data_IF_220219783372
#
_entry.id   IF_220219783372
#
_cell.length_a   1.000
_cell.length_b   1.000
_cell.length_c   1.000
_cell.angle_alpha   90.00
_cell.angle_beta   90.00
_cell.angle_gamma   90.00
#
_symmetry.space_group_name_H-M   'P 1'
#
loop_
_entity.id
_entity.type
_entity.pdbx_description
1 polymer ?
#
# COMPACT_ATOMS: atom_id res chain seq x y z
N UNK A 1 -20.62 -49.78 -62.24
CA UNK A 1 -19.22 -50.45 -61.48
C UNK A 1 -17.82 -50.25 -61.94
N UNK A 2 -17.02 -49.69 -60.96
CA UNK A 2 -15.86 -49.88 -61.16
C UNK A 2 -15.57 -50.27 -60.00
N UNK A 3 -14.57 -51.46 -60.01
CA UNK A 3 -14.40 -51.98 -58.51
C UNK A 3 -13.13 -51.56 -58.06
N UNK A 4 -12.54 -50.74 -57.13
CA UNK A 4 -11.78 -50.52 -56.25
C UNK A 4 -11.22 -51.36 -55.83
N UNK A 5 -9.79 -52.28 -56.45
CA UNK A 5 -9.38 -52.97 -55.93
C UNK A 5 -8.38 -52.35 -54.88
N UNK A 6 -8.72 -53.03 -53.47
CA UNK A 6 -7.84 -52.61 -52.39
C UNK A 6 -6.79 -53.36 -52.31
N UNK A 7 -5.61 -52.80 -52.69
CA UNK A 7 -4.24 -53.62 -52.59
C UNK A 7 -3.77 -53.88 -50.99
N UNK A 8 -3.44 -54.69 -50.60
CA UNK A 8 -2.85 -54.74 -49.33
C UNK A 8 -1.22 -53.97 -49.25
N UNK A 9 -1.69 -52.59 -48.65
CA UNK A 9 -0.01 -52.14 -48.26
C UNK A 9 0.75 -52.72 -47.48
N UNK A 10 2.04 -53.07 -47.88
CA UNK A 10 3.06 -53.96 -47.51
C UNK A 10 3.50 -53.69 -46.12
N UNK A 11 3.91 -53.99 -45.38
CA UNK A 11 3.86 -54.02 -43.67
C UNK A 11 5.38 -53.17 -43.28
N UNK A 12 5.85 -52.32 -44.64
CA UNK A 12 6.68 -51.47 -44.22
C UNK A 12 5.73 -49.96 -44.57
N UNK A 13 4.74 -49.56 -45.64
CA UNK A 13 4.08 -48.78 -45.98
C UNK A 13 3.13 -48.54 -44.76
N UNK A 14 2.67 -49.05 -44.12
CA UNK A 14 2.23 -49.41 -42.78
C UNK A 14 2.71 -48.41 -41.87
N UNK A 15 3.76 -48.79 -41.63
CA UNK A 15 4.16 -48.17 -40.21
C UNK A 15 4.44 -46.64 -40.94
N UNK A 16 4.96 -46.25 -42.15
CA UNK A 16 5.17 -44.74 -42.69
C UNK A 16 3.85 -44.38 -42.49
N UNK A 17 2.67 -44.67 -43.24
CA UNK A 17 2.26 -43.84 -42.81
C UNK A 17 1.31 -43.57 -41.53
N UNK A 18 1.73 -44.80 -40.51
CA UNK A 18 1.10 -44.60 -39.35
C UNK A 18 2.18 -43.37 -38.36
N UNK A 19 3.47 -42.90 -39.02
CA UNK A 19 4.31 -42.65 -38.48
C UNK A 19 3.85 -41.08 -38.91
N UNK A 20 3.61 -41.06 -40.08
CA UNK A 20 3.12 -39.64 -41.01
C UNK A 20 1.95 -38.90 -40.08
N UNK A 21 0.67 -39.70 -39.95
CA UNK A 21 -0.38 -39.54 -39.21
C UNK A 21 0.07 -39.16 -37.88
N UNK A 22 0.47 -39.86 -36.80
CA UNK A 22 1.00 -39.73 -35.67
C UNK A 22 1.88 -37.95 -35.26
N UNK A 23 3.00 -37.96 -36.48
CA UNK A 23 3.36 -36.57 -36.30
C UNK A 23 2.41 -35.70 -37.00
N UNK A 24 1.78 -36.01 -38.01
CA UNK A 24 0.59 -34.72 -38.02
C UNK A 24 -0.55 -34.52 -36.97
N UNK A 25 -0.42 -35.67 -35.86
CA UNK A 25 -1.52 -35.70 -34.53
C UNK A 25 -1.04 -34.63 -33.86
N UNK A 26 0.94 -34.91 -33.22
CA UNK A 26 1.27 -34.38 -32.76
C UNK A 26 1.74 -32.65 -33.22
N UNK A 27 1.82 -32.11 -34.35
CA UNK A 27 1.95 -31.14 -34.74
C UNK A 27 0.49 -30.29 -34.73
N UNK A 28 -0.58 -31.46 -34.87
CA UNK A 28 -2.00 -30.45 -34.52
C UNK A 28 -2.26 -29.99 -33.32
N UNK A 29 -1.66 -31.21 -31.82
CA UNK A 29 -1.82 -31.03 -30.96
C UNK A 29 -0.98 -29.87 -30.19
N UNK A 30 0.38 -29.50 -31.08
CA UNK A 30 1.07 -28.45 -30.87
C UNK A 30 0.23 -27.18 -31.20
N UNK A 31 0.00 -27.24 -32.60
CA UNK A 31 -0.46 -26.10 -32.71
C UNK A 31 -1.49 -25.51 -32.28
N UNK A 32 -2.61 -26.88 -31.54
CA UNK A 32 -3.63 -26.02 -30.78
C UNK A 32 -3.78 -26.35 -29.61
N UNK A 33 -2.65 -26.71 -28.77
CA UNK A 33 -2.19 -26.73 -27.63
C UNK A 33 -1.55 -25.32 -26.82
N UNK A 34 -0.60 -25.01 -28.23
CA UNK A 34 0.57 -23.97 -27.67
C UNK A 34 -0.33 -22.58 -27.65
N UNK A 35 -1.51 -22.22 -28.13
CA UNK A 35 -2.31 -21.20 -27.92
C UNK A 35 -2.91 -20.90 -26.61
N UNK A 36 -3.29 -21.86 -25.87
CA UNK A 36 -3.11 -21.83 -25.02
C UNK A 36 -2.29 -21.94 -23.45
N UNK A 37 -1.27 -22.69 -23.84
CA UNK A 37 -0.40 -22.54 -22.91
C UNK A 37 0.55 -21.16 -22.93
N UNK A 38 0.73 -20.53 -24.20
CA UNK A 38 1.64 -19.42 -24.11
C UNK A 38 0.45 -18.26 -24.57
N UNK A 39 -0.88 -18.17 -23.73
CA UNK A 39 -1.46 -16.99 -23.71
C UNK A 39 -0.81 -15.78 -22.25
N UNK A 40 0.32 -15.14 -22.64
CA UNK A 40 0.23 -13.61 -21.64
C UNK A 40 -0.92 -13.17 -21.63
N UNK A 41 -1.64 -13.61 -20.45
CA UNK A 41 -2.75 -13.25 -21.17
C UNK A 41 -2.79 -11.59 -20.52
N UNK A 42 -3.33 -11.32 -21.74
CA UNK A 42 -3.94 -9.97 -21.46
C UNK A 42 -4.77 -8.96 -20.20
N UNK A 43 -3.81 -7.75 -19.51
CA UNK A 43 -4.35 -7.85 -18.33
C UNK A 43 -6.09 -7.21 -18.68
N UNK A 44 -6.65 -7.62 -17.68
CA UNK A 44 -8.29 -6.81 -17.46
C UNK A 44 -8.25 -6.02 -17.87
N UNK A 45 -9.24 -5.25 -19.44
CA UNK A 45 -8.88 -3.89 -19.34
C UNK A 45 -9.40 -2.77 -18.29
N UNK A 46 -9.92 -3.00 -16.83
CA UNK A 46 -10.15 -2.61 -16.03
C UNK A 46 -8.90 -2.56 -15.00
N UNK A 47 -8.45 -3.51 -15.42
CA UNK A 47 -7.07 -3.57 -14.11
C UNK A 47 -5.59 -3.17 -14.45
N UNK A 48 -5.34 -2.02 -15.45
CA UNK A 48 -4.07 -1.95 -16.26
C UNK A 48 -3.16 -0.61 -15.23
N UNK A 49 -2.17 -0.86 -15.37
CA UNK A 49 -1.44 -0.08 -14.63
C UNK A 49 -1.79 1.42 -15.37
N UNK A 50 -2.51 1.69 -16.22
CA UNK A 50 -3.22 3.11 -16.50
C UNK A 50 -4.19 3.41 -15.83
N UNK A 51 -5.18 2.57 -15.51
CA UNK A 51 -6.36 2.76 -15.00
C UNK A 51 -5.73 3.23 -13.32
N UNK A 52 -4.88 2.08 -13.05
CA UNK A 52 -4.41 2.46 -11.57
C UNK A 52 -3.68 4.09 -11.43
N UNK A 53 -3.18 4.55 -12.37
CA UNK A 53 -2.81 5.61 -12.63
C UNK A 53 -3.81 7.17 -12.79
N UNK A 54 -5.18 6.39 -13.14
CA UNK A 54 -5.93 7.38 -13.59
C UNK A 54 -6.82 7.68 -12.28
N UNK A 55 -6.36 6.57 -11.04
CA UNK A 55 -7.13 6.52 -9.49
C UNK A 55 -6.18 7.62 -8.82
N UNK A 56 -5.04 7.38 -9.02
CA UNK A 56 -3.94 8.21 -8.65
C UNK A 56 -4.19 9.54 -9.28
N UNK A 57 -4.23 9.97 -10.02
CA UNK A 57 -4.60 11.62 -10.79
C UNK A 57 -5.80 11.65 -10.03
N UNK A 58 -6.97 11.21 -10.11
CA UNK A 58 -7.80 11.61 -9.93
C UNK A 58 -8.22 11.72 -8.81
N UNK A 59 -7.46 10.78 -7.49
CA UNK A 59 -7.23 11.34 -5.89
C UNK A 59 -6.47 12.63 -5.66
N UNK A 60 -5.78 12.71 -6.15
CA UNK A 60 -4.88 13.57 -6.44
C UNK A 60 -5.73 15.33 -6.43
N UNK A 61 -6.05 14.89 -7.56
CA UNK A 61 -7.01 16.33 -8.06
C UNK A 61 -7.44 16.55 -7.21
N UNK A 62 -8.12 16.16 -5.94
CA UNK A 62 -8.93 15.66 -4.90
C UNK A 62 -8.54 16.70 -3.91
N UNK A 63 -7.01 16.98 -3.83
CA UNK A 63 -6.63 16.75 -2.65
C UNK A 63 -5.66 15.77 -1.87
N UNK A 64 -6.04 14.93 -2.11
CA UNK A 64 -5.13 13.67 -1.88
C UNK A 64 -3.91 13.39 -1.83
N UNK A 65 -2.99 13.12 -1.04
CA UNK A 65 -1.36 13.14 -1.09
C UNK A 65 -1.07 11.62 -1.46
N UNK A 66 -0.18 11.23 -2.50
CA UNK A 66 -0.34 10.01 -2.56
C UNK A 66 1.60 9.75 -2.68
N UNK A 67 1.70 8.92 -2.23
CA UNK A 67 3.32 8.35 -2.39
C UNK A 67 3.57 7.13 -2.98
N UNK A 68 4.62 6.50 -3.47
CA UNK A 68 5.31 5.54 -3.65
C UNK A 68 5.73 4.70 -2.45
N UNK A 69 5.04 3.78 -2.54
CA UNK A 69 5.78 2.84 -1.01
C UNK A 69 6.75 1.96 -1.17
N UNK A 70 7.95 1.75 -0.28
CA UNK A 70 8.78 0.95 -0.69
C UNK A 70 8.08 -0.64 -0.26
N UNK A 71 8.59 -1.44 -1.26
CA UNK A 71 8.64 -3.16 -1.66
C UNK A 71 8.79 -4.06 -1.99
N UNK A 72 8.86 -5.43 -2.20
CA UNK A 72 8.82 -6.28 -3.45
C UNK A 72 7.74 -5.97 -4.79
N UNK A 73 6.68 -5.51 -4.64
CA UNK A 73 6.01 -4.85 -5.39
C UNK A 73 5.93 -3.26 -5.90
N UNK A 74 4.95 -2.86 -6.90
CA UNK A 74 4.87 -1.45 -7.14
C UNK A 74 3.69 -0.85 -6.47
N UNK A 75 3.55 -0.80 -5.01
CA UNK A 75 3.06 -0.14 -4.75
C UNK A 75 2.28 1.57 -4.39
N UNK A 76 1.25 2.13 -4.21
CA UNK A 76 1.24 3.64 -4.17
C UNK A 76 -0.08 3.69 -3.19
N UNK A 77 0.26 4.90 -2.24
CA UNK A 77 -0.90 4.76 -1.47
C UNK A 77 -1.14 6.57 -1.54
N UNK A 78 -2.59 6.89 -1.36
CA UNK A 78 -3.03 8.19 -1.46
C UNK A 78 -3.77 8.33 0.28
N UNK A 79 -3.44 9.06 0.53
CA UNK A 79 -4.43 9.23 2.05
C UNK A 79 -4.80 10.72 1.81
N UNK A 80 -6.38 10.84 2.54
CA UNK A 80 -7.14 11.97 2.49
C UNK A 80 -6.28 13.11 3.45
N UNK A 81 -6.21 14.25 3.26
CA UNK A 81 -6.08 15.42 3.96
C UNK A 81 -7.51 15.63 4.81
N UNK A 82 -8.30 14.75 5.49
CA UNK A 82 -9.31 14.93 6.32
C UNK A 82 -9.16 15.56 8.11
N UNK A 83 -10.20 15.29 8.87
CA UNK A 83 -10.03 15.67 9.81
C UNK A 83 -9.48 14.90 10.91
N UNK A 84 -8.97 15.07 12.05
CA UNK A 84 -8.78 14.58 13.11
C UNK A 84 -9.28 13.11 13.55
N UNK A 85 -10.42 13.15 13.14
CA UNK A 85 -12.05 12.46 13.38
C UNK A 85 -11.72 11.23 12.53
N UNK A 86 -11.33 11.35 11.22
CA UNK A 86 -11.02 9.73 10.53
C UNK A 86 -10.48 10.15 9.80
N UNK A 87 -9.62 8.75 9.22
CA UNK A 87 -8.72 8.87 8.27
C UNK A 87 -8.66 7.84 7.39
N UNK A 88 -8.71 8.28 6.13
CA UNK A 88 -8.69 7.18 4.72
C UNK A 88 -7.86 7.40 3.97
N UNK A 89 -7.11 5.98 3.82
CA UNK A 89 -6.47 5.93 2.19
C UNK A 89 -7.09 5.13 1.51
N UNK A 90 -6.20 5.10 -0.17
CA UNK A 90 -6.42 4.09 -1.08
C UNK A 90 -5.03 3.43 -1.58
N UNK A 91 -4.89 2.30 -1.54
CA UNK A 91 -3.51 1.37 -1.66
C UNK A 91 -4.17 0.80 -3.44
N UNK A 92 -2.70 0.61 -4.29
CA UNK A 92 -2.92 0.46 -5.61
C UNK A 92 -1.81 -0.10 -5.23
N UNK A 93 -1.66 -2.10 -5.38
CA UNK A 93 -0.99 -2.29 -5.62
C UNK A 93 -0.32 -2.97 -7.35
N UNK A 94 0.43 -2.70 -7.85
CA UNK A 94 0.47 -2.92 -9.49
C UNK A 94 1.65 -4.15 -9.41
N UNK A 95 1.50 -5.07 -10.14
CA UNK A 95 2.80 -5.83 -10.76
C UNK A 95 2.94 -5.50 -12.42
N UNK A 96 4.11 -5.83 -12.68
CA UNK A 96 5.11 -5.03 -14.11
C UNK A 96 4.14 -4.40 -14.89
N UNK A 97 2.98 -5.69 -15.26
CA UNK A 97 1.97 -5.00 -16.81
C UNK A 97 0.55 -4.96 -16.05
N UNK A 98 0.34 -5.10 -14.94
CA UNK A 98 -1.49 -5.01 -14.36
C UNK A 98 -1.91 -4.83 -12.87
N UNK A 99 -2.75 -4.06 -12.84
CA UNK A 99 -3.20 -3.69 -11.14
C UNK A 99 -3.41 -4.90 -10.57
N UNK A 100 -3.06 -5.35 -9.95
CA UNK A 100 -3.17 -6.70 -9.00
C UNK A 100 -4.66 -6.05 -8.01
N UNK A 101 -4.32 -5.39 -7.47
CA UNK A 101 -5.13 -4.53 -6.12
C UNK A 101 -5.83 -3.32 -5.90
N UNK A 102 -6.82 -2.82 -5.92
CA UNK A 102 -6.95 -1.19 -5.51
C UNK A 102 -8.22 -1.28 -4.36
N UNK A 103 -7.71 -0.71 -3.00
CA UNK A 103 -8.38 -0.50 -1.61
C UNK A 103 -8.09 0.26 -0.89
N UNK A 104 -9.74 1.05 -1.03
CA UNK A 104 -10.16 1.57 -0.43
C UNK A 104 -9.92 1.73 0.99
N UNK A 105 -9.74 2.42 2.34
CA UNK A 105 -9.78 2.19 3.77
C UNK A 105 -9.96 3.78 4.38
N UNK A 106 -10.59 3.52 5.44
CA UNK A 106 -10.70 4.32 6.52
C UNK A 106 -11.65 3.69 7.70
N UNK A 107 -10.69 4.83 8.90
CA UNK A 107 -11.04 4.58 10.00
C UNK A 107 -11.04 5.56 11.34
N UNK A 108 -11.97 5.59 11.83
CA UNK A 108 -12.44 6.56 12.82
C UNK A 108 -13.24 6.25 13.92
N UNK A 109 -13.32 7.64 14.57
CA UNK A 109 -14.87 7.34 15.49
C UNK A 109 -15.85 7.62 15.33
N UNK A 110 -16.04 8.33 14.24
CA UNK A 110 -17.07 8.68 13.45
C UNK A 110 -17.75 8.05 11.83
N UNK A 111 -18.58 7.28 12.34
CA UNK A 111 -19.02 6.31 11.21
C UNK A 111 -19.59 6.99 10.25
N UNK A 112 -20.25 7.87 9.77
CA UNK A 112 -20.58 9.22 9.08
C UNK A 112 -19.82 10.08 7.77
N UNK A 113 -18.61 10.42 8.66
CA UNK A 113 -17.24 10.74 8.10
C UNK A 113 -16.38 9.39 7.48
N UNK A 114 -16.54 8.28 8.21
CA UNK A 114 -16.09 7.35 7.76
C UNK A 114 -16.68 6.29 6.26
N UNK A 115 -18.24 6.94 6.24
CA UNK A 115 -19.04 6.28 5.32
C UNK A 115 -19.00 7.50 3.65
N UNK A 116 -18.60 8.93 4.19
CA UNK A 116 -18.53 9.91 3.39
C UNK A 116 -16.71 9.84 2.70
N UNK A 117 -15.91 9.46 3.44
CA UNK A 117 -14.23 9.39 2.68
C UNK A 117 -14.85 7.96 2.08
N UNK A 118 -15.44 7.05 2.50
CA UNK A 118 -15.31 6.00 1.59
C UNK A 118 -15.89 5.75 0.34
N UNK A 119 -16.64 6.81 0.60
CA UNK A 119 -18.04 6.94 -0.73
C UNK A 119 -17.32 7.85 -2.13
N UNK A 120 -16.04 9.45 -1.39
CA UNK A 120 -15.39 10.01 -2.43
C UNK A 120 -14.43 8.84 -3.02
N UNK A 121 -13.30 7.85 -1.89
CA UNK A 121 -12.94 7.09 -2.66
C UNK A 121 -13.39 5.80 -3.47
N UNK A 122 -14.53 5.34 -3.97
CA UNK A 122 -15.23 5.07 -4.06
C UNK A 122 -15.91 5.33 -5.30
N UNK A 123 -15.91 6.43 -5.67
CA UNK A 123 -16.23 7.04 -6.97
C UNK A 123 -15.48 7.46 -7.77
N UNK A 124 -14.15 7.32 -7.25
CA UNK A 124 -12.83 8.18 -7.40
C UNK A 124 -12.94 6.56 -8.37
N UNK A 125 -12.39 5.43 -7.68
CA UNK A 125 -12.45 3.73 -8.14
C UNK A 125 -13.80 3.49 -9.39
N UNK A 126 -14.45 4.11 -9.03
CA UNK A 126 -15.80 3.74 -10.09
C UNK A 126 -15.36 4.16 -11.88
N UNK A 127 -15.14 5.48 -11.39
CA UNK A 127 -14.86 6.07 -12.56
C UNK A 127 -13.48 6.04 -13.27
N UNK A 128 -12.44 5.30 -12.58
CA UNK A 128 -11.23 4.71 -12.78
C UNK A 128 -11.57 3.62 -13.98
N UNK A 129 -12.14 2.63 -13.28
CA UNK A 129 -11.84 0.76 -13.45
C UNK A 129 -13.11 0.77 -14.06
N UNK A 130 -14.15 1.14 -14.07
CA UNK A 130 -15.60 1.04 -14.98
C UNK A 130 -16.56 2.31 -15.20
N UNK A 131 -15.78 3.09 -16.43
CA UNK A 131 -16.82 3.77 -17.03
C UNK A 131 -17.93 3.40 -17.61
N UNK A 132 -18.40 2.48 -17.56
CA UNK A 132 -19.98 2.18 -18.26
C UNK A 132 -20.43 1.38 -17.05
N UNK A 133 -21.19 2.06 -16.19
CA UNK A 133 -22.77 2.47 -16.02
C UNK A 133 -23.08 0.67 -14.93
N UNK A 134 -22.83 -0.31 -15.86
CA UNK A 134 -23.60 -1.52 -15.62
C UNK A 134 -22.94 -1.98 -14.34
N UNK A 135 -22.15 -1.94 -13.65
CA UNK A 135 -21.36 -2.84 -12.51
C UNK A 135 -20.95 -1.48 -12.06
N UNK A 136 -21.33 -0.65 -10.88
CA UNK A 136 -20.30 0.47 -10.43
C UNK A 136 -20.43 -0.37 -8.82
N UNK A 137 -19.66 -0.47 -7.98
CA UNK A 137 -19.04 0.02 -6.80
C UNK A 137 -19.59 0.18 -5.54
N UNK A 138 -20.11 2.01 -6.15
CA UNK A 138 -20.76 2.50 -5.41
C UNK A 138 -22.13 1.99 -4.84
N UNK A 139 -22.92 1.58 -5.79
CA UNK A 139 -23.88 0.85 -4.87
C UNK A 139 -23.95 -0.61 -4.49
N UNK A 140 -22.76 -1.02 -4.34
CA UNK A 140 -22.10 -1.95 -3.52
C UNK A 140 -22.02 -2.31 -1.76
N UNK A 141 -21.58 -0.77 -1.97
CA UNK A 141 -21.51 -0.04 0.30
C UNK A 141 -22.68 -0.02 0.65
N UNK A 142 -23.83 -1.59 0.32
CA UNK A 142 -24.70 -1.19 1.20
C UNK A 142 -24.37 -2.47 2.16
N UNK A 143 -24.64 -1.70 3.84
CA UNK A 143 -25.07 -2.16 5.09
C UNK A 143 -23.81 -3.06 5.93
N UNK A 144 -24.08 -2.91 7.22
CA UNK A 144 -22.60 -3.89 8.42
C UNK A 144 -22.40 -5.07 7.60
N UNK A 145 -22.42 -5.93 6.67
CA UNK A 145 -21.95 -7.24 6.09
C UNK A 145 -20.33 -6.72 5.47
N UNK A 146 -19.53 -7.74 5.35
CA UNK A 146 -18.90 -8.05 4.15
C UNK A 146 -19.84 -8.88 3.17
N UNK A 147 -19.61 -8.48 2.13
CA UNK A 147 -20.31 -8.68 0.31
C UNK A 147 -18.72 -8.88 -0.42
N UNK A 148 -18.90 -9.92 -0.97
CA UNK A 148 -18.08 -10.15 -2.80
C UNK A 148 -18.75 -10.73 -3.47
N UNK A 149 -18.38 -9.84 -4.43
CA UNK A 149 -19.23 -9.63 -6.12
C UNK A 149 -18.27 -9.72 -7.10
N UNK A 150 -18.52 -10.77 -7.62
CA UNK A 150 -17.87 -10.33 -9.44
C UNK A 150 -18.26 -9.01 -10.18
N UNK A 151 -17.89 -9.06 -10.73
CA UNK A 151 -18.42 -7.46 -11.71
C UNK A 151 -18.22 -8.14 -13.38
N UNK A 152 -18.70 -7.46 -14.32
CA UNK A 152 -18.37 -7.58 -15.68
C UNK A 152 -16.96 -7.47 -15.98
N UNK A 153 -15.95 -8.07 -16.61
CA UNK A 153 -14.99 -8.03 -17.22
C UNK A 153 -14.09 -8.79 -15.95
N UNK A 154 -14.43 -9.79 -15.13
CA UNK A 154 -13.54 -10.49 -14.23
C UNK A 154 -12.86 -9.31 -13.15
N UNK A 155 -13.35 -8.59 -13.10
CA UNK A 155 -13.11 -8.06 -11.61
C UNK A 155 -13.81 -8.51 -10.26
N UNK A 156 -13.51 -8.50 -9.18
CA UNK A 156 -13.66 -8.97 -8.10
C UNK A 156 -14.01 -7.77 -7.09
N UNK A 157 -15.36 -7.52 -6.88
CA UNK A 157 -15.28 -6.33 -5.27
C UNK A 157 -15.62 -6.88 -3.75
N UNK A 158 -14.94 -6.78 -3.04
CA UNK A 158 -14.95 -7.20 -1.63
C UNK A 158 -15.31 -5.67 -0.65
N UNK A 159 -16.94 -5.53 0.13
CA UNK A 159 -16.58 -4.46 0.96
C UNK A 159 -16.81 -5.13 2.40
N UNK A 160 -16.56 -3.97 3.11
CA UNK A 160 -16.57 -4.10 4.27
C UNK A 160 -17.42 -2.83 4.83
N UNK A 161 -17.77 -2.21 6.40
CA UNK A 161 -18.21 -1.18 6.33
C UNK A 161 -16.97 0.06 6.77
N UNK A 162 -15.88 0.08 6.49
CA UNK A 162 -14.92 0.51 6.82
C UNK A 162 -13.93 0.50 5.50
N UNK A 163 -14.03 -0.23 4.14
CA UNK A 163 -13.46 -0.82 3.54
C UNK A 163 -13.91 -1.18 2.18
N UNK A 164 -13.45 -1.08 1.05
CA UNK A 164 -13.64 -1.19 0.20
C UNK A 164 -12.62 -2.22 -1.04
N UNK A 165 -12.19 -3.11 -1.70
CA UNK A 165 -11.13 -3.69 -2.43
C UNK A 165 -11.47 -4.12 -3.72
N UNK A 166 -10.87 -3.76 -4.47
CA UNK A 166 -11.02 -4.49 -5.99
C UNK A 166 -10.10 -5.48 -6.45
N UNK A 167 -10.21 -5.96 -6.56
CA UNK A 167 -9.15 -7.28 -7.35
C UNK A 167 -8.97 -7.89 -8.63
N UNK A 168 -8.13 -8.23 -9.29
CA UNK A 168 -8.16 -8.88 -10.81
C UNK A 168 -8.47 -10.23 -10.51
N UNK A 169 -9.97 -10.38 -10.99
CA UNK A 169 -10.19 -12.01 -10.50
C UNK A 169 -9.56 -13.04 -11.14
N UNK A 170 -8.88 -12.64 -12.44
CA UNK A 170 -8.28 -13.66 -13.07
C UNK A 170 -7.07 -14.69 -12.44
N UNK A 171 -6.75 -13.57 -11.27
CA UNK A 171 -5.56 -14.00 -10.46
C UNK A 171 -6.23 -14.73 -9.31
N UNK A 172 -7.47 -15.42 -9.67
CA UNK A 172 -8.71 -15.89 -8.28
C UNK A 172 -8.62 -15.70 -7.21
N UNK A 173 -8.20 -14.84 -6.88
CA UNK A 173 -7.91 -14.14 -5.38
C UNK A 173 -6.56 -14.34 -4.81
N UNK A 174 -5.61 -14.60 -5.42
CA UNK A 174 -4.76 -14.75 -4.67
C UNK A 174 -3.88 -13.74 -4.40
N UNK A 175 -4.32 -12.67 -4.49
CA UNK A 175 -4.04 -10.87 -4.83
C UNK A 175 -5.20 -10.65 -3.59
N UNK A 176 -6.17 -11.11 -3.12
CA UNK A 176 -7.47 -10.71 -1.86
C UNK A 176 -6.36 -11.30 -0.21
N UNK A 177 -5.26 -12.13 -0.37
CA UNK A 177 -4.38 -12.16 0.94
C UNK A 177 -3.14 -11.22 0.41
N UNK A 178 -3.14 -10.14 -0.18
CA UNK A 178 -1.83 -9.44 -0.22
C UNK A 178 -2.47 -8.31 0.36
N UNK A 179 -1.78 -8.47 1.40
CA UNK A 179 -2.51 -7.15 2.33
C UNK A 179 -0.68 -6.26 2.44
N UNK A 180 -0.76 -5.24 1.60
CA UNK A 180 0.48 -4.08 2.15
C UNK A 180 0.31 -4.21 3.69
N UNK A 181 1.88 -4.43 4.39
CA UNK A 181 1.84 -4.00 5.57
C UNK A 181 3.12 -3.11 5.38
N UNK A 182 2.73 -2.04 6.60
CA UNK A 182 4.37 -1.53 6.69
C UNK A 182 5.35 -2.03 7.24
N UNK A 183 6.55 -1.88 7.42
CA UNK A 183 7.85 -2.57 7.37
C UNK A 183 7.50 -2.70 9.10
N UNK A 184 8.00 -3.90 9.82
CA UNK A 184 8.22 -3.80 11.31
C UNK A 184 9.02 -3.00 11.50
N UNK A 185 8.57 -1.93 12.68
CA UNK A 185 9.39 -1.30 13.69
C UNK A 185 10.66 -1.53 13.81
N UNK A 186 11.97 -1.19 14.10
CA UNK A 186 13.36 -1.78 14.19
C UNK A 186 12.99 -2.47 15.80
N UNK A 187 13.92 -2.92 16.53
CA UNK A 187 13.87 -3.47 17.57
C UNK A 187 14.38 -1.93 18.70
N UNK A 188 13.65 -2.05 19.51
CA UNK A 188 14.28 -0.92 20.55
C UNK A 188 15.43 -0.67 20.88
N UNK A 189 16.79 -2.05 20.90
CA UNK A 189 17.87 -1.97 20.64
C UNK A 189 18.45 -1.57 19.72
N UNK A 190 17.93 -1.58 18.64
CA UNK A 190 18.58 -1.10 17.39
C UNK A 190 18.36 0.58 16.81
N UNK A 191 16.52 0.84 17.25
CA UNK A 191 16.51 2.22 17.64
C UNK A 191 17.58 3.32 18.48
N UNK A 192 17.73 2.24 19.61
CA UNK A 192 18.73 3.05 20.57
C UNK A 192 20.24 3.16 20.36
N UNK A 193 20.76 2.32 19.66
CA UNK A 193 21.65 2.14 18.98
C UNK A 193 21.81 3.31 17.86
N UNK A 194 21.58 3.39 17.02
CA UNK A 194 21.16 4.37 15.80
C UNK A 194 21.31 5.82 16.32
N UNK A 195 20.15 5.73 17.12
CA UNK A 195 19.72 7.69 17.31
C UNK A 195 21.23 8.24 18.41
N UNK A 196 21.94 7.27 19.56
CA UNK A 196 23.10 7.19 20.11
C UNK A 196 24.35 7.53 19.50
N UNK A 197 24.45 6.84 18.09
CA UNK A 197 25.32 7.52 17.07
C UNK A 197 24.97 8.92 16.69
N UNK A 198 23.74 9.23 16.36
CA UNK A 198 23.76 10.69 16.44
C UNK A 198 23.68 11.65 17.51
N UNK A 199 23.89 11.24 18.61
CA UNK A 199 24.15 11.85 19.79
C UNK A 199 23.37 12.14 20.75
N UNK A 200 22.09 11.27 20.53
CA UNK A 200 21.09 11.23 21.51
C UNK A 200 21.27 10.57 22.71
N UNK A 201 21.10 10.75 23.64
CA UNK A 201 21.01 9.96 25.09
C UNK A 201 20.01 8.99 25.57
N UNK A 202 20.15 7.31 25.36
CA UNK A 202 19.00 6.74 25.35
C UNK A 202 18.86 5.87 26.66
N UNK A 203 17.85 5.68 27.37
CA UNK A 203 17.33 5.03 28.49
C UNK A 203 16.29 3.84 27.91
N UNK A 204 16.23 2.53 28.63
CA UNK A 204 16.09 1.32 28.16
C UNK A 204 15.73 0.86 29.23
N UNK A 205 14.28 0.68 29.55
CA UNK A 205 13.92 -0.07 30.45
C UNK A 205 12.49 -0.96 30.44
N UNK A 206 11.41 0.44 29.90
CA UNK A 206 10.18 -0.75 29.69
C UNK A 206 9.52 -0.33 28.28
N UNK A 207 10.52 0.27 27.60
CA UNK A 207 10.39 0.54 26.60
C UNK A 207 11.91 1.28 25.66
N UNK A 208 11.82 2.34 24.69
CA UNK A 208 13.40 2.96 24.60
C UNK A 208 12.54 4.28 24.76
N UNK A 209 13.28 5.37 25.31
CA UNK A 209 13.44 6.80 25.10
C UNK A 209 15.01 7.56 25.17
N UNK A 210 14.97 8.31 23.99
CA UNK A 210 16.13 8.63 23.43
C UNK A 210 15.94 10.29 23.62
N UNK A 211 16.63 10.91 24.07
CA UNK A 211 16.75 12.53 24.46
C UNK A 211 18.00 13.33 23.86
N UNK A 212 17.62 14.11 23.11
CA UNK A 212 18.87 15.04 22.43
C UNK A 212 18.33 16.72 22.73
N UNK A 213 19.12 17.40 22.65
CA UNK A 213 19.36 19.11 22.63
C UNK A 213 19.62 19.42 21.01
N UNK A 214 18.48 19.78 20.45
CA UNK A 214 19.06 20.29 18.90
C UNK A 214 18.84 21.72 19.01
N UNK A 215 19.68 22.40 18.50
CA UNK A 215 19.31 23.98 18.66
C UNK A 215 19.02 24.63 19.45
N UNK A 216 19.04 24.50 20.40
CA UNK A 216 18.31 24.56 22.00
C UNK A 216 16.69 24.39 21.86
N UNK A 217 16.47 22.89 21.04
CA UNK A 217 14.72 22.55 21.34
C UNK A 217 15.47 21.26 21.86
N UNK A 218 14.77 20.98 23.16
CA UNK A 218 14.65 19.41 23.10
C UNK A 218 13.76 18.53 22.63
N UNK A 219 14.14 17.59 21.79
CA UNK A 219 14.04 16.54 21.14
C UNK A 219 13.78 14.71 22.16
N UNK A 220 12.84 14.10 21.90
CA UNK A 220 12.66 12.89 22.35
C UNK A 220 11.82 12.39 21.79
N UNK A 221 12.64 11.63 21.63
CA UNK A 221 12.19 9.84 20.58
C UNK A 221 11.98 8.75 21.82
N UNK A 222 10.66 8.42 21.44
CA UNK A 222 10.22 7.16 22.19
C UNK A 222 9.54 6.11 21.15
N UNK A 223 9.74 4.88 21.75
CA UNK A 223 9.31 3.61 21.64
C UNK A 223 8.96 2.82 22.61
N UNK A 224 7.38 2.68 22.92
CA UNK A 224 6.51 2.33 23.94
C UNK A 224 6.52 0.85 23.63
N UNK A 225 6.76 0.14 24.57
CA UNK A 225 6.57 -1.66 24.62
C UNK A 225 4.96 -1.33 25.53
N UNK A 226 4.06 -0.77 25.20
CA UNK A 226 2.91 -0.97 26.08
C UNK A 226 2.02 -1.97 25.02
N UNK A 227 1.10 -2.73 25.93
CA UNK A 227 -0.11 -3.69 25.07
C UNK A 227 -1.29 -3.19 24.35
N UNK A 228 -0.89 -1.64 24.71
CA UNK A 228 -2.08 -1.24 23.97
C UNK A 228 -2.11 -0.17 22.23
N UNK A 229 -0.11 -0.44 21.98
CA UNK A 229 0.14 -0.22 20.72
C UNK A 229 1.56 -0.30 20.54
N UNK A 230 2.05 -1.61 20.90
CA UNK A 230 3.57 -1.92 20.35
C UNK A 230 4.47 -1.53 18.82
N UNK A 231 3.61 -0.47 18.33
CA UNK A 231 3.62 -0.18 16.88
C UNK A 231 3.74 1.13 16.73
N UNK A 232 3.91 1.96 17.61
CA UNK A 232 4.26 3.73 17.69
C UNK A 232 5.75 3.95 17.79
N UNK A 233 6.43 4.60 17.28
CA UNK A 233 7.77 5.13 17.45
C UNK A 233 7.16 6.88 17.18
N UNK A 234 7.16 7.61 18.73
CA UNK A 234 7.12 8.88 18.49
C UNK A 234 8.16 9.83 18.69
N UNK A 235 7.79 10.69 17.79
CA UNK A 235 8.90 11.82 17.81
C UNK A 235 8.59 12.88 18.59
N UNK A 236 8.79 13.70 19.36
CA UNK A 236 8.62 15.22 20.29
C UNK A 236 9.55 15.96 19.96
N UNK A 237 9.36 17.22 19.36
CA UNK A 237 9.96 18.62 19.33
C UNK A 237 9.38 19.20 20.85
N UNK A 238 10.16 19.67 21.73
CA UNK A 238 9.99 20.09 22.86
C UNK A 238 9.56 22.10 22.36
N UNK A 239 8.74 23.06 23.21
CA UNK A 239 8.79 24.28 22.88
C UNK A 239 10.13 25.07 22.75
N UNK A 240 10.11 25.95 21.66
CA UNK A 240 11.07 27.13 21.67
C UNK A 240 11.29 27.87 22.59
N UNK A 241 11.63 28.12 23.85
CA UNK A 241 12.32 28.85 24.93
C UNK A 241 11.75 29.88 24.39
N UNK A 242 10.64 30.65 24.80
CA UNK A 242 10.19 32.32 24.64
C UNK A 242 10.86 33.49 24.85
N UNK A 243 12.14 33.16 25.21
CA UNK A 243 13.37 33.97 25.45
C UNK A 243 13.66 34.93 24.11
N UNK A 244 14.21 34.06 23.10
CA UNK A 244 14.29 34.18 21.66
C UNK A 244 13.31 34.63 20.86
N UNK A 245 13.15 35.50 20.80
CA UNK A 245 11.62 36.47 19.48
C UNK A 245 12.53 36.47 18.54
N UNK A 246 12.38 35.40 17.99
CA UNK A 246 12.96 35.18 15.98
C UNK A 246 13.01 33.74 15.26
N UNK A 247 11.74 33.00 15.63
CA UNK A 247 12.32 31.44 15.85
C UNK A 247 11.20 30.84 14.84
N UNK A 248 10.28 31.59 13.82
CA UNK A 248 10.13 30.77 13.06
C UNK A 248 10.92 29.68 12.03
N UNK A 249 12.58 30.79 11.97
CA UNK A 249 13.29 29.97 11.33
C UNK A 249 14.03 28.69 12.03
N UNK A 250 14.15 28.85 13.30
CA UNK A 250 14.73 27.80 14.16
C UNK A 250 14.26 26.29 14.36
N UNK A 251 12.56 26.44 14.10
CA UNK A 251 11.87 25.05 14.27
C UNK A 251 11.83 24.31 12.79
N UNK A 252 11.90 25.26 11.60
CA UNK A 252 12.47 25.14 10.01
C UNK A 252 13.95 24.18 10.40
N UNK A 253 14.75 24.77 11.00
CA UNK A 253 15.94 23.87 10.87
C UNK A 253 16.30 22.59 11.52
N UNK A 254 15.30 22.82 12.90
CA UNK A 254 15.18 21.23 13.87
C UNK A 254 14.06 20.41 12.84
N UNK A 255 13.22 20.64 12.28
CA UNK A 255 12.52 19.82 11.37
C UNK A 255 13.52 18.66 9.93
N UNK A 256 14.46 19.84 9.79
CA UNK A 256 15.57 19.86 8.82
C UNK A 256 16.66 18.75 9.33
N UNK A 257 16.99 18.65 10.48
CA UNK A 257 17.83 18.37 11.05
C UNK A 257 17.16 16.95 11.28
N UNK A 258 16.14 16.55 12.17
CA UNK A 258 15.18 15.76 12.71
C UNK A 258 15.30 14.61 11.27
N UNK A 259 14.61 15.48 10.51
CA UNK A 259 14.69 14.34 8.99
C UNK A 259 15.71 13.54 8.49
N UNK A 260 16.67 14.26 8.60
CA UNK A 260 17.76 13.75 8.32
C UNK A 260 18.45 12.91 9.27
N UNK A 261 18.62 13.05 10.55
CA UNK A 261 18.67 11.78 11.19
C UNK A 261 17.96 10.97 11.45
N UNK A 262 16.67 11.24 11.38
CA UNK A 262 15.59 10.11 11.17
C UNK A 262 15.75 9.44 10.05
N UNK A 263 16.24 9.82 8.82
CA UNK A 263 16.29 9.18 6.95
C UNK A 263 17.85 8.80 7.21
N UNK A 264 19.01 8.78 8.42
CA UNK A 264 19.87 7.89 8.12
C UNK A 264 19.92 6.90 8.19
N UNK A 265 20.49 5.75 7.57
CA UNK A 265 20.80 4.74 7.35
C UNK A 265 21.12 3.77 9.22
N UNK A 266 21.70 4.30 9.61
CA UNK A 266 21.61 3.70 11.32
C UNK A 266 20.15 3.72 12.22
N UNK A 267 19.43 4.56 11.91
CA UNK A 267 18.19 5.02 12.21
C UNK A 267 16.88 4.16 11.37
N UNK A 268 17.38 5.10 10.34
CA UNK A 268 16.07 4.06 9.20
C UNK A 268 15.02 3.99 9.42
N UNK A 269 14.25 5.12 9.99
CA UNK A 269 12.72 5.28 10.19
C UNK A 269 12.11 6.32 8.86
N UNK A 270 13.18 6.61 7.94
CA UNK A 270 12.52 7.21 6.50
C UNK A 270 13.51 7.49 5.99
N UNK A 271 13.15 8.10 4.57
CA UNK A 271 14.14 8.21 3.45
C UNK A 271 13.90 9.71 3.51
N UNK A 272 14.69 10.26 2.05
CA UNK A 272 15.15 11.87 1.78
C UNK A 272 13.52 12.55 1.63
N UNK A 273 12.84 11.35 0.70
CA UNK A 273 11.86 12.19 0.78
C UNK A 273 10.83 12.50 1.98
N UNK A 274 10.52 11.69 2.94
CA UNK A 274 10.17 11.55 4.25
C UNK A 274 11.12 12.80 4.86
N UNK A 275 12.77 12.76 5.04
CA UNK A 275 12.93 13.85 5.56
C UNK A 275 12.40 15.42 4.98
N UNK A 276 12.27 15.50 3.30
CA UNK A 276 11.86 16.29 2.51
C UNK A 276 10.27 16.85 3.38
N UNK A 277 9.32 15.97 3.51
CA UNK A 277 7.94 15.87 3.95
C UNK A 277 7.66 16.49 5.50
N UNK A 278 8.66 15.98 6.22
CA UNK A 278 8.69 16.48 7.60
C UNK A 278 9.44 18.30 7.64
N UNK A 279 10.55 18.56 6.61
CA UNK A 279 10.35 19.71 6.60
C UNK A 279 9.64 20.84 6.15
N UNK A 280 9.28 20.23 5.27
CA UNK A 280 8.13 21.02 4.23
C UNK A 280 6.75 21.35 4.60
N UNK A 281 6.30 19.77 4.84
CA UNK A 281 4.80 19.76 4.80
C UNK A 281 3.86 18.81 5.85
N UNK A 282 5.22 18.41 7.00
CA UNK A 282 4.48 18.46 8.29
C UNK A 282 3.41 19.34 9.24
N UNK A 283 2.34 18.77 8.80
CA UNK A 283 1.01 19.79 9.50
C UNK A 283 0.30 18.50 10.28
N UNK A 284 -0.11 18.79 11.29
CA UNK A 284 -1.51 18.03 11.77
C UNK A 284 -2.33 17.06 10.70
N UNK A 285 -2.34 15.94 10.64
CA UNK A 285 -3.16 15.11 10.02
C UNK A 285 -2.68 14.68 8.92
N UNK A 286 -1.48 15.35 8.49
CA UNK A 286 -0.63 14.93 7.41
C UNK A 286 -0.36 13.28 7.50
N UNK A 287 -0.33 12.55 6.67
CA UNK A 287 0.32 11.17 6.37
C UNK A 287 1.24 11.02 5.30
N UNK A 288 2.29 10.17 4.79
CA UNK A 288 2.66 9.43 4.26
C UNK A 288 3.33 7.99 4.32
N UNK A 289 4.14 7.90 3.50
CA UNK A 289 5.02 6.51 3.54
C UNK A 289 6.30 6.51 3.05
N UNK A 290 6.85 6.19 3.83
CA UNK A 290 8.76 6.71 3.65
C UNK A 290 9.34 5.81 4.23
N UNK A 291 10.58 5.30 3.49
CA UNK A 291 11.65 4.46 3.73
C UNK A 291 10.42 2.49 4.52
N UNK A 292 9.16 2.34 3.60
CA UNK A 292 8.48 1.46 3.86
C UNK A 292 7.64 1.39 5.59
N UNK A 293 7.19 2.26 6.26
CA UNK A 293 7.16 3.26 7.01
C UNK A 293 5.64 3.54 7.24
N UNK A 294 4.90 4.04 7.84
CA UNK A 294 3.49 4.42 7.34
C UNK A 294 3.90 5.68 8.75
N UNK A 295 3.95 6.94 8.12
CA UNK A 295 4.48 7.79 8.61
C UNK A 295 3.38 9.21 8.79
N UNK A 296 2.94 9.30 10.55
CA UNK A 296 1.60 10.41 10.64
C UNK A 296 1.86 11.26 11.51
N UNK A 297 1.60 12.50 11.51
CA UNK A 297 1.38 13.97 12.25
C UNK A 297 0.70 13.93 13.05
N UNK A 298 0.73 13.55 14.03
CA UNK A 298 0.06 13.88 15.31
C UNK A 298 -0.42 15.21 15.69
N UNK A 299 0.81 15.83 16.15
CA UNK A 299 0.58 17.61 16.26
C UNK A 299 1.50 17.74 15.44
N UNK A 300 1.28 19.07 14.51
CA UNK A 300 2.24 19.57 13.76
C UNK A 300 2.97 20.58 13.85
N UNK A 301 3.61 21.75 12.84
CA UNK A 301 4.02 22.62 13.22
C UNK A 301 3.14 23.75 13.35
N UNK A 302 1.90 23.67 12.72
CA UNK A 302 0.86 24.73 12.84
C UNK A 302 0.35 25.13 14.02
N UNK A 303 0.45 23.96 15.24
CA UNK A 303 -0.07 24.11 16.21
C UNK A 303 0.60 24.85 17.43
N UNK A 304 -0.05 26.01 18.15
CA UNK A 304 0.51 26.93 18.67
C UNK A 304 1.56 26.64 19.68
N UNK A 305 1.52 25.02 20.17
CA UNK A 305 2.04 24.69 21.44
C UNK A 305 3.72 24.57 20.68
N UNK A 306 4.24 25.02 19.61
CA UNK A 306 5.60 24.75 19.27
C UNK A 306 6.28 23.32 19.32
N UNK A 307 5.08 22.42 19.65
CA UNK A 307 5.51 20.97 19.69
C UNK A 307 5.32 20.20 18.26
N UNK A 308 6.28 19.15 17.69
CA UNK A 308 5.40 18.35 16.66
C UNK A 308 5.47 16.82 17.33
N UNK A 309 4.30 15.97 16.88
CA UNK A 309 4.63 14.27 17.44
C UNK A 309 4.15 14.19 15.80
N UNK A 310 5.56 13.38 15.80
CA UNK A 310 5.33 12.36 14.47
C UNK A 310 4.62 10.73 15.29
N UNK A 311 4.26 9.98 14.49
CA UNK A 311 4.19 8.84 14.32
C UNK A 311 4.07 7.86 13.86
N UNK A 312 5.35 7.00 13.77
CA UNK A 312 5.37 5.48 12.59
C UNK A 312 4.84 4.68 13.36
N UNK A 313 3.81 3.75 12.32
CA UNK A 313 2.96 2.74 12.67
C UNK A 313 3.59 1.92 11.91
N UNK A 314 3.70 0.59 12.48
CA UNK A 314 3.90 -0.87 11.86
C UNK A 314 2.39 -1.61 11.87
N UNK A 315 2.82 -3.06 11.01
CA UNK A 315 1.85 -3.83 11.32
C UNK A 315 2.96 -5.42 11.38
N UNK A 316 2.83 -5.63 12.87
CA UNK A 316 3.52 -6.80 12.83
C UNK A 316 1.75 -7.95 12.49
N UNK A 317 2.15 -8.94 11.27
CA UNK A 317 1.27 -9.61 10.94
C UNK A 317 0.54 -10.57 12.09
N UNK A 318 -0.20 -9.76 12.50
CA UNK A 318 -0.89 -11.13 13.46
C UNK A 318 -1.07 -12.43 12.73
N UNK A 319 -0.10 -13.37 13.35
CA UNK A 319 -0.08 -14.73 12.30
C UNK A 319 -1.66 -14.58 12.82
N UNK A 320 -2.83 -15.12 11.69
CA UNK A 320 -3.70 -15.71 11.50
C UNK A 320 -3.20 -16.87 11.54
N UNK A 321 -4.17 -17.45 12.91
CA UNK A 321 -3.58 -18.57 13.61
C UNK A 321 -4.78 -19.63 12.38
N UNK A 322 -4.18 -20.00 11.34
CA UNK A 322 -5.16 -21.15 10.56
C UNK A 322 -5.69 -22.32 11.48
N UNK A 323 -6.96 -21.97 12.15
CA UNK A 323 -7.83 -22.92 13.18
C UNK A 323 -9.10 -21.57 12.44
N UNK A 324 -10.07 -22.35 12.01
CA UNK A 324 -10.46 -24.32 11.64
C UNK A 324 -11.97 -23.58 11.09
N UNK A 325 -11.36 -24.82 9.64
CA UNK A 325 -12.67 -24.78 9.05
C UNK A 325 -14.07 -25.03 9.31
#
# INVERSE_FOLDING_TARGET
MVNLISKPLGRSERTVLLSVIGLLIVAVIVFAVSPVVFRDEEPIPAMTVDSGADVVDNLSSRGWDCFDSDGDAHLQRCFANESDEVTASVSILSDDDAVAMIKAEATGSDSDAISDSLTAATETMDKALLPAGDGRIKGLMSGNAFDARELPGDVMVETTPSSVKVLNGKDGGASANTVYLPKALPLPDQLAFGLEKKGFECHVEAGVQCDSQIDSVDVAVSQDVRPVDPNLIEVRLGPVDDTTKGSQSKGSKVREQIGTILADDAVGLTDADGAEFLAQNAKTGCRGDFAGYEMSIVTGADDASGSIRIGFTSVVPVATSAIEW
#
